data_IF_811222135189
#
_entry.id   IF_811222135189
#
_cell.length_a   1.000
_cell.length_b   1.000
_cell.length_c   1.000
_cell.angle_alpha   90.00
_cell.angle_beta   90.00
_cell.angle_gamma   90.00
#
_symmetry.space_group_name_H-M   'P 1'
#
loop_
_entity.id
_entity.type
_entity.pdbx_description
1 polymer ?
#
# COMPACT_ATOMS: atom_id res chain seq x y z
N UNK A 1 0.68 -84.77 -35.15
CA UNK A 1 1.14 -83.11 -34.57
C UNK A 1 0.86 -83.09 -32.77
N UNK A 2 1.89 -82.83 -32.27
CA UNK A 2 1.99 -82.80 -31.09
C UNK A 2 1.10 -81.37 -30.56
N UNK A 3 0.44 -81.41 -29.05
CA UNK A 3 -0.30 -80.55 -28.66
C UNK A 3 0.75 -78.84 -28.51
N UNK A 4 2.02 -79.08 -28.34
CA UNK A 4 2.88 -77.95 -28.50
C UNK A 4 3.06 -77.26 -29.64
N UNK A 5 2.74 -77.87 -30.37
CA UNK A 5 2.95 -77.45 -32.44
C UNK A 5 1.92 -76.91 -32.34
N UNK A 6 0.79 -77.17 -32.18
CA UNK A 6 -0.95 -76.54 -32.14
C UNK A 6 -0.56 -74.91 -31.58
N UNK A 7 -0.04 -75.15 -30.53
CA UNK A 7 -0.54 -73.99 -29.89
C UNK A 7 0.54 -73.04 -30.20
N UNK A 8 1.87 -73.07 -30.37
CA UNK A 8 2.83 -72.56 -31.13
C UNK A 8 2.24 -71.87 -32.02
N UNK A 9 1.67 -72.49 -32.97
CA UNK A 9 1.49 -72.26 -34.45
C UNK A 9 0.01 -71.22 -33.96
N UNK A 10 -0.82 -71.67 -33.37
CA UNK A 10 -1.59 -70.24 -33.06
C UNK A 10 -1.52 -68.98 -32.11
N UNK A 11 -0.47 -69.51 -31.51
CA UNK A 11 0.54 -67.77 -31.09
C UNK A 11 1.32 -67.49 -32.35
N UNK A 12 1.97 -68.11 -32.89
CA UNK A 12 2.26 -67.23 -33.91
C UNK A 12 1.32 -66.43 -35.13
N UNK A 13 -0.05 -66.88 -35.41
CA UNK A 13 -0.73 -66.19 -36.14
C UNK A 13 -1.36 -64.86 -35.34
N UNK A 14 -1.57 -65.06 -33.79
CA UNK A 14 -2.36 -64.22 -32.98
C UNK A 14 -1.00 -62.62 -32.70
N UNK A 15 0.52 -63.18 -33.10
CA UNK A 15 1.02 -62.51 -32.60
C UNK A 15 1.48 -61.30 -33.46
N UNK A 16 1.19 -62.26 -35.13
CA UNK A 16 1.26 -61.96 -36.29
C UNK A 16 0.06 -60.47 -36.70
N UNK A 17 -0.87 -61.13 -36.14
CA UNK A 17 -2.00 -60.10 -36.04
C UNK A 17 -2.25 -58.91 -35.01
N UNK A 18 -1.74 -59.02 -34.10
CA UNK A 18 -1.41 -58.19 -32.65
C UNK A 18 0.33 -57.02 -33.39
N UNK A 19 0.96 -57.58 -33.86
CA UNK A 19 1.98 -57.01 -34.74
C UNK A 19 1.16 -55.69 -36.09
N UNK A 20 0.73 -55.99 -36.40
CA UNK A 20 0.00 -55.44 -37.60
C UNK A 20 -0.72 -54.17 -36.99
N UNK A 21 -2.02 -54.63 -36.27
CA UNK A 21 -2.73 -53.93 -35.33
C UNK A 21 -1.51 -52.89 -34.36
N UNK A 22 -0.81 -53.16 -33.96
CA UNK A 22 0.21 -52.46 -33.41
C UNK A 22 1.06 -51.21 -34.24
N UNK A 23 1.42 -51.62 -35.52
CA UNK A 23 2.00 -50.81 -36.10
C UNK A 23 1.04 -49.74 -36.73
N UNK A 24 -0.29 -50.34 -36.98
CA UNK A 24 -1.44 -49.36 -37.66
C UNK A 24 -1.85 -48.26 -36.29
N UNK A 25 -1.31 -48.59 -34.56
CA UNK A 25 -2.22 -47.93 -33.56
C UNK A 25 -1.38 -46.81 -33.82
N UNK A 26 -0.15 -47.29 -34.00
CA UNK A 26 1.09 -46.17 -33.88
C UNK A 26 1.49 -45.08 -35.04
N UNK A 27 1.01 -45.63 -36.24
CA UNK A 27 0.87 -44.16 -37.03
C UNK A 27 -0.35 -43.35 -36.54
N UNK A 28 -1.11 -44.21 -35.89
CA UNK A 28 -2.69 -43.06 -35.72
C UNK A 28 -2.46 -42.13 -34.69
N UNK A 29 -1.49 -42.81 -33.30
CA UNK A 29 -0.92 -41.74 -32.37
C UNK A 29 0.00 -41.16 -32.81
N UNK A 30 0.71 -41.56 -33.90
CA UNK A 30 1.38 -40.68 -34.13
C UNK A 30 0.90 -39.50 -35.27
N UNK A 31 0.12 -38.96 -35.70
CA UNK A 31 -0.52 -37.96 -36.09
C UNK A 31 -1.48 -37.28 -35.51
N UNK A 32 -2.44 -38.15 -34.57
CA UNK A 32 -2.94 -37.50 -33.40
C UNK A 32 -2.00 -36.33 -32.34
N UNK A 33 -0.77 -37.34 -31.81
CA UNK A 33 0.02 -36.62 -31.44
C UNK A 33 0.98 -35.22 -32.05
N UNK A 34 1.11 -35.46 -32.96
CA UNK A 34 1.42 -34.19 -33.97
C UNK A 34 0.54 -33.03 -34.22
N UNK A 35 -0.68 -33.51 -34.27
CA UNK A 35 -1.97 -32.17 -34.02
C UNK A 35 -1.31 -31.80 -32.63
N UNK A 36 -1.64 -32.23 -31.72
CA UNK A 36 -1.73 -32.31 -30.90
C UNK A 36 -0.51 -31.12 -30.18
N UNK A 37 0.30 -32.11 -30.17
CA UNK A 37 1.61 -30.94 -30.33
C UNK A 37 1.50 -29.56 -30.96
N UNK A 38 0.91 -29.41 -32.62
CA UNK A 38 0.69 -28.13 -33.26
C UNK A 38 0.19 -27.50 -32.33
N UNK A 39 -1.24 -27.95 -32.22
CA UNK A 39 -2.20 -26.73 -31.35
C UNK A 39 -1.94 -26.21 -29.90
N UNK A 40 -0.84 -27.10 -28.90
CA UNK A 40 -0.19 -27.25 -28.17
C UNK A 40 0.64 -25.54 -28.24
N UNK A 41 1.43 -25.82 -29.51
CA UNK A 41 2.76 -24.89 -29.78
C UNK A 41 2.21 -23.87 -30.19
N UNK A 42 0.82 -23.69 -30.77
CA UNK A 42 0.14 -22.27 -31.22
C UNK A 42 -0.29 -21.72 -30.06
N UNK A 43 -1.29 -22.77 -29.04
CA UNK A 43 -2.10 -21.66 -28.07
C UNK A 43 -0.43 -21.37 -26.98
N UNK A 44 0.55 -21.93 -26.94
CA UNK A 44 1.40 -21.36 -26.21
C UNK A 44 2.44 -20.11 -27.25
N UNK A 45 2.24 -19.95 -28.33
CA UNK A 45 2.80 -19.01 -28.77
C UNK A 45 1.67 -17.70 -28.98
N UNK A 46 -0.10 -18.29 -28.85
CA UNK A 46 -1.06 -16.87 -28.65
C UNK A 46 -0.64 -16.67 -26.96
N UNK A 47 -0.63 -17.45 -25.99
CA UNK A 47 -0.35 -17.17 -24.34
C UNK A 47 0.70 -16.07 -24.56
N UNK A 48 2.23 -16.29 -25.24
CA UNK A 48 3.24 -15.35 -25.03
C UNK A 48 2.96 -13.92 -25.65
N UNK A 49 2.30 -14.34 -26.56
CA UNK A 49 2.02 -12.63 -27.15
C UNK A 49 0.87 -11.97 -26.79
N UNK A 50 -0.19 -13.09 -25.37
CA UNK A 50 -1.27 -12.35 -24.87
C UNK A 50 0.05 -11.49 -23.40
N UNK A 51 0.71 -12.19 -22.82
CA UNK A 51 1.47 -11.77 -22.08
C UNK A 51 2.68 -10.29 -21.88
N UNK A 52 3.35 -10.47 -23.58
CA UNK A 52 3.55 -8.98 -24.09
C UNK A 52 2.65 -8.02 -24.11
N UNK A 53 1.70 -8.14 -24.29
CA UNK A 53 0.47 -7.53 -24.61
C UNK A 53 0.12 -6.75 -22.99
N UNK A 54 0.04 -7.51 -22.19
CA UNK A 54 -0.12 -7.58 -20.81
C UNK A 54 1.39 -6.70 -20.18
N UNK A 55 2.55 -6.77 -19.96
CA UNK A 55 3.28 -6.46 -20.05
C UNK A 55 3.56 -4.76 -21.01
N UNK A 56 3.59 -4.50 -22.07
CA UNK A 56 3.32 -3.26 -22.68
C UNK A 56 1.75 -2.29 -21.89
N UNK A 57 1.07 -3.07 -21.10
CA UNK A 57 -0.25 -2.42 -20.80
C UNK A 57 0.18 -1.82 -19.47
N UNK A 58 0.97 -2.51 -19.02
CA UNK A 58 1.58 -2.92 -17.50
C UNK A 58 2.41 -1.07 -17.48
N UNK A 59 3.78 -1.56 -17.95
CA UNK A 59 4.72 -1.01 -18.21
C UNK A 59 3.68 0.98 -18.83
N UNK A 60 2.85 0.96 -19.65
CA UNK A 60 2.23 2.25 -19.79
C UNK A 60 1.34 2.54 -18.65
N UNK A 61 0.70 1.86 -17.96
CA UNK A 61 -0.07 1.75 -16.91
C UNK A 61 0.71 2.77 -15.52
N UNK A 62 1.90 1.95 -15.96
CA UNK A 62 2.68 2.56 -14.32
C UNK A 62 3.69 3.64 -15.25
N UNK A 63 4.07 3.76 -16.14
CA UNK A 63 4.62 5.10 -17.28
C UNK A 63 3.33 6.70 -17.02
N UNK A 64 2.43 6.32 -17.52
CA UNK A 64 1.16 7.14 -17.28
C UNK A 64 0.73 7.54 -16.14
N UNK A 65 0.52 6.33 -15.20
CA UNK A 65 0.08 6.77 -14.00
C UNK A 65 1.13 7.10 -12.62
N UNK A 66 2.33 6.65 -12.96
CA UNK A 66 3.68 7.75 -11.94
C UNK A 66 3.97 8.90 -12.65
N UNK A 67 3.70 9.43 -13.81
CA UNK A 67 4.05 10.90 -14.44
C UNK A 67 2.96 11.43 -13.37
N UNK A 68 1.82 11.08 -14.05
CA UNK A 68 0.63 11.99 -13.36
C UNK A 68 0.48 11.79 -12.02
N UNK A 69 0.54 10.84 -11.02
CA UNK A 69 0.69 11.14 -9.87
C UNK A 69 2.13 11.83 -9.52
N UNK A 70 3.08 11.78 -10.21
CA UNK A 70 4.58 12.70 -9.70
C UNK A 70 4.16 13.97 -9.91
N UNK A 71 3.33 14.43 -11.19
CA UNK A 71 2.95 15.93 -11.80
C UNK A 71 1.69 16.57 -10.93
N UNK A 72 1.00 15.59 -10.38
CA UNK A 72 0.06 16.01 -9.21
C UNK A 72 0.95 16.57 -7.63
N UNK A 73 2.32 15.62 -7.72
CA UNK A 73 2.58 15.73 -6.46
C UNK A 73 3.87 16.78 -6.66
N UNK A 74 4.20 16.99 -7.65
CA UNK A 74 5.35 18.30 -8.15
C UNK A 74 4.64 19.24 -7.59
N UNK A 75 3.29 19.34 -8.52
CA UNK A 75 3.00 20.64 -8.60
C UNK A 75 1.92 21.65 -7.02
N UNK A 76 1.40 20.30 -6.28
CA UNK A 76 1.24 20.48 -5.16
C UNK A 76 1.89 20.54 -4.01
N UNK A 77 3.37 19.92 -4.40
CA UNK A 77 4.91 20.67 -3.75
C UNK A 77 5.20 22.28 -4.44
N UNK A 78 4.91 22.32 -5.51
CA UNK A 78 5.62 23.60 -5.94
C UNK A 78 4.21 24.59 -5.30
N UNK A 79 3.08 24.45 -5.34
CA UNK A 79 1.66 25.04 -4.94
C UNK A 79 2.04 25.65 -3.44
N UNK A 80 2.19 24.24 -2.76
CA UNK A 80 2.44 24.46 -0.97
C UNK A 80 4.22 25.54 -0.79
N UNK A 81 5.33 25.25 -1.98
CA UNK A 81 6.53 26.08 -2.19
C UNK A 81 6.60 27.66 -2.41
N UNK A 82 5.71 27.98 -3.49
CA UNK A 82 5.63 28.96 -3.96
C UNK A 82 4.32 30.04 -3.67
N UNK A 83 3.36 29.34 -2.44
CA UNK A 83 2.34 30.00 -2.01
C UNK A 83 3.12 30.99 -0.94
N UNK A 84 4.07 31.62 -0.61
CA UNK A 84 4.68 32.00 0.21
C UNK A 84 6.04 32.84 -0.65
N UNK A 85 5.91 33.58 -1.65
CA UNK A 85 6.63 34.50 -2.24
C UNK A 85 7.19 36.05 -1.22
N UNK A 86 6.77 35.57 0.11
CA UNK A 86 7.18 36.81 0.81
C UNK A 86 7.49 36.43 2.17
N UNK A 87 9.12 36.50 2.07
CA UNK A 87 10.32 35.91 2.99
C UNK A 87 10.44 34.72 3.38
N UNK A 88 12.11 34.71 3.67
CA UNK A 88 12.64 34.22 4.30
C UNK A 88 13.63 32.69 3.17
N UNK A 89 14.88 33.08 2.87
CA UNK A 89 15.61 32.32 2.08
C UNK A 89 16.53 31.72 2.54
N UNK A 90 17.05 31.27 4.06
CA UNK A 90 18.03 31.02 4.64
C UNK A 90 18.08 30.00 5.15
N UNK A 91 16.79 29.51 5.76
CA UNK A 91 16.66 27.66 6.41
C UNK A 91 15.90 26.59 5.65
N UNK A 92 16.31 26.53 4.37
CA UNK A 92 15.34 25.75 3.78
C UNK A 92 16.19 24.72 3.46
N UNK A 93 17.13 24.42 3.64
CA UNK A 93 18.30 23.34 3.56
C UNK A 93 18.47 22.60 3.69
N UNK A 94 18.62 22.27 5.10
CA UNK A 94 18.50 21.66 5.94
C UNK A 94 17.67 21.02 6.31
N UNK A 95 16.26 21.34 6.38
CA UNK A 95 14.78 20.54 6.99
C UNK A 95 14.70 19.74 5.55
N UNK A 96 14.72 20.35 4.16
CA UNK A 96 14.94 19.71 3.19
C UNK A 96 15.45 18.16 3.10
N UNK A 97 16.65 18.17 3.80
CA UNK A 97 17.12 17.32 3.31
C UNK A 97 17.26 16.06 4.95
N UNK A 98 16.87 16.02 5.49
CA UNK A 98 16.32 15.52 6.76
C UNK A 98 14.81 14.64 6.05
N UNK A 99 14.38 15.42 5.97
CA UNK A 99 12.88 14.74 5.18
C UNK A 99 12.68 14.24 3.72
N UNK A 100 13.67 14.05 3.10
CA UNK A 100 14.34 13.14 1.17
C UNK A 100 14.28 11.82 2.16
N UNK A 101 15.76 12.20 3.20
CA UNK A 101 16.61 11.03 3.67
C UNK A 101 15.38 10.11 4.77
N UNK A 102 14.09 10.87 5.27
CA UNK A 102 13.66 9.66 6.36
C UNK A 102 12.44 9.11 5.42
N UNK A 103 11.74 10.19 4.02
CA UNK A 103 10.89 9.28 3.29
C UNK A 103 11.82 8.45 2.35
N UNK A 104 13.15 8.31 2.45
CA UNK A 104 13.82 7.26 1.42
C UNK A 104 14.22 6.23 2.23
N UNK A 105 14.27 6.24 3.49
CA UNK A 105 14.34 5.31 4.63
C UNK A 105 13.00 4.53 4.76
N UNK A 106 12.44 4.88 4.78
CA UNK A 106 10.76 4.28 4.83
C UNK A 106 10.68 3.62 3.85
N UNK A 107 10.65 4.39 2.54
CA UNK A 107 10.36 3.75 1.64
C UNK A 107 11.23 2.07 1.32
N UNK A 108 12.55 2.29 1.48
CA UNK A 108 13.37 1.64 1.54
C UNK A 108 13.10 0.06 2.32
N UNK A 109 12.19 0.73 4.09
CA UNK A 109 11.95 -0.09 4.85
C UNK A 109 10.53 -1.17 4.59
N UNK A 110 9.92 -0.12 3.68
CA UNK A 110 8.31 -0.56 3.27
C UNK A 110 8.99 -1.60 2.03
N UNK A 111 9.80 -1.72 1.17
CA UNK A 111 10.12 -2.37 0.05
C UNK A 111 10.91 -3.47 0.25
N UNK A 112 11.65 -3.62 1.56
CA UNK A 112 12.57 -4.59 2.01
C UNK A 112 11.52 -5.45 2.97
N UNK A 113 10.47 -5.14 3.58
CA UNK A 113 9.62 -5.88 4.55
C UNK A 113 8.31 -6.90 3.16
N UNK A 114 8.03 -5.88 2.13
CA UNK A 114 7.38 -6.50 1.03
C UNK A 114 8.23 -7.15 0.02
N UNK A 115 9.37 -7.23 0.36
CA UNK A 115 10.44 -8.27 -0.52
C UNK A 115 10.77 -9.54 0.55
N UNK A 116 10.23 -9.64 1.55
CA UNK A 116 10.67 -10.28 2.27
C UNK A 116 9.61 -11.73 2.49
N UNK A 117 8.55 -10.44 2.85
CA UNK A 117 6.78 -11.66 2.65
C UNK A 117 6.59 -11.87 0.98
N UNK A 118 7.14 -11.11 0.43
CA UNK A 118 6.91 -12.35 -1.28
C UNK A 118 7.65 -13.21 -1.02
N UNK A 119 8.98 -13.39 -0.70
CA UNK A 119 9.94 -14.52 -0.75
C UNK A 119 9.28 -15.35 0.13
N UNK A 120 8.61 -15.41 1.62
CA UNK A 120 7.87 -16.43 2.34
C UNK A 120 6.74 -16.69 1.32
N UNK A 121 5.66 -15.89 0.86
CA UNK A 121 4.72 -16.60 0.04
C UNK A 121 5.06 -17.23 -1.39
N UNK A 122 6.44 -16.91 -2.35
CA UNK A 122 6.40 -17.81 -3.48
C UNK A 122 7.41 -19.22 -2.39
N UNK A 123 7.87 -18.77 -1.39
CA UNK A 123 8.48 -20.31 -0.63
C UNK A 123 7.28 -21.51 -0.16
N UNK A 124 6.08 -20.74 -0.15
CA UNK A 124 4.74 -21.72 0.40
C UNK A 124 4.33 -21.92 -0.38
N UNK A 125 4.62 -21.21 -2.05
CA UNK A 125 3.42 -21.93 -3.15
C UNK A 125 4.23 -22.57 -4.16
N UNK A 126 5.53 -22.90 -4.43
CA UNK A 126 5.98 -23.62 -4.77
C UNK A 126 5.67 -25.20 -4.36
N UNK A 127 4.59 -25.49 -3.57
CA UNK A 127 4.23 -26.64 -3.55
C UNK A 127 2.32 -26.84 -3.85
N UNK A 128 2.00 -25.64 -4.57
CA UNK A 128 0.93 -25.97 -4.75
C UNK A 128 0.37 -25.21 -6.15
N UNK A 129 0.45 -26.19 -7.75
CA UNK A 129 -0.15 -25.41 -8.58
C UNK A 129 -0.93 -25.21 -9.12
N UNK A 130 -1.37 -23.62 -8.73
CA UNK A 130 -2.95 -22.75 -8.72
C UNK A 130 -3.27 -21.76 -8.20
N UNK A 131 -3.42 -20.78 -9.15
CA UNK A 131 -4.36 -20.17 -8.63
C UNK A 131 -2.88 -18.70 -8.35
N UNK A 132 -2.70 -17.66 -9.47
CA UNK A 132 -2.03 -16.75 -9.72
C UNK A 132 -3.53 -15.19 -9.25
N UNK A 133 -4.70 -15.81 -9.26
CA UNK A 133 -5.96 -14.77 -8.54
C UNK A 133 -5.74 -15.00 -7.70
N UNK A 134 -5.33 -16.01 -6.70
CA UNK A 134 -5.57 -16.03 -5.34
C UNK A 134 -4.15 -14.80 -4.85
N UNK A 135 -3.02 -15.08 -5.30
CA UNK A 135 -2.04 -14.34 -4.97
C UNK A 135 -2.12 -12.66 -5.61
N UNK A 136 -3.49 -12.28 -6.39
CA UNK A 136 -3.92 -10.95 -6.41
C UNK A 136 -4.67 -10.52 -6.00
N UNK A 137 -5.63 -11.42 -5.58
CA UNK A 137 -6.49 -10.95 -4.31
C UNK A 137 -6.16 -10.87 -2.88
N UNK A 138 -4.87 -11.32 -2.26
CA UNK A 138 -4.23 -11.26 -1.28
C UNK A 138 -3.48 -10.03 -1.09
N UNK A 139 -2.51 -9.76 -2.86
CA UNK A 139 -1.89 -8.50 -3.04
C UNK A 139 -3.08 -6.93 -3.05
N UNK A 140 -3.98 -7.38 -3.51
CA UNK A 140 -4.88 -6.28 -3.75
C UNK A 140 -5.45 -6.10 -2.26
N UNK A 141 -5.86 -7.32 -1.17
CA UNK A 141 -6.17 -6.63 0.14
C UNK A 141 -5.42 -6.32 1.12
N UNK A 142 -3.86 -6.60 0.76
CA UNK A 142 -2.65 -6.25 1.67
C UNK A 142 -2.62 -4.44 0.93
N UNK A 143 -2.41 -4.08 -0.16
CA UNK A 143 -2.56 -2.86 -0.92
C UNK A 143 -3.26 -1.73 0.14
N UNK A 144 -5.10 -2.66 -0.37
CA UNK A 144 -6.23 -2.00 0.40
C UNK A 144 -5.52 -1.28 1.80
N UNK A 145 -5.37 -2.29 2.45
CA UNK A 145 -5.34 -2.02 4.26
C UNK A 145 -3.73 -1.26 4.08
N UNK A 146 -2.37 -1.66 3.29
CA UNK A 146 -2.12 -0.44 3.60
C UNK A 146 -2.14 1.15 3.44
N UNK A 147 -2.59 1.18 2.03
CA UNK A 147 -3.00 2.38 2.22
C UNK A 147 -4.03 2.86 3.20
N UNK A 148 -4.62 2.26 3.56
CA UNK A 148 -5.81 2.49 4.67
C UNK A 148 -5.18 2.90 6.04
N UNK A 149 -4.16 2.06 6.43
CA UNK A 149 -3.35 2.22 7.69
C UNK A 149 -2.14 3.60 7.23
N UNK A 150 -1.72 3.52 6.24
CA UNK A 150 -0.76 4.91 5.76
C UNK A 150 -1.69 6.03 5.94
N UNK A 151 -3.22 5.80 5.59
CA UNK A 151 -3.85 7.48 5.33
C UNK A 151 -4.68 7.67 7.14
N UNK A 152 -4.31 6.28 8.16
CA UNK A 152 -4.72 6.56 9.44
C UNK A 152 -3.29 6.99 10.15
N UNK A 153 -2.07 6.44 9.50
CA UNK A 153 -0.94 6.60 10.33
C UNK A 153 -0.91 8.49 9.83
N UNK A 154 -1.26 8.64 8.57
CA UNK A 154 -0.41 10.44 8.25
C UNK A 154 -1.59 11.09 8.73
N UNK A 155 -2.99 10.72 9.02
CA UNK A 155 -4.17 11.39 10.40
C UNK A 155 -3.77 11.28 11.50
N UNK A 156 -3.17 10.42 12.29
CA UNK A 156 -2.79 10.13 13.70
C UNK A 156 -1.74 11.46 13.53
N UNK A 157 -0.39 11.07 12.92
CA UNK A 157 0.49 11.94 12.47
C UNK A 157 0.72 13.20 12.83
N UNK A 158 -0.11 13.61 12.03
CA UNK A 158 -0.36 15.00 11.91
C UNK A 158 -1.46 15.25 12.40
N UNK A 159 -2.51 15.10 13.46
CA UNK A 159 -3.11 15.35 14.56
C UNK A 159 -2.30 15.45 16.07
N UNK A 160 -1.49 14.61 15.83
CA UNK A 160 0.10 14.28 16.92
C UNK A 160 0.68 15.55 17.01
N UNK A 161 1.28 15.88 15.63
CA UNK A 161 2.08 17.11 15.20
C UNK A 161 1.06 18.18 15.75
N UNK A 162 0.24 18.77 15.19
CA UNK A 162 -0.62 19.55 15.39
C UNK A 162 -0.94 19.83 17.01
N UNK A 163 -1.27 18.63 17.89
CA UNK A 163 -1.20 18.59 19.13
C UNK A 163 -0.33 19.29 19.90
N UNK A 164 1.00 18.83 19.80
CA UNK A 164 2.60 18.99 19.89
C UNK A 164 2.80 20.43 19.72
N UNK A 165 2.21 21.22 18.51
CA UNK A 165 2.48 22.53 18.38
C UNK A 165 1.47 23.22 19.22
N UNK A 166 0.20 22.90 19.50
CA UNK A 166 -0.80 23.84 20.59
C UNK A 166 -0.17 23.70 21.58
N UNK A 167 0.22 22.46 22.45
CA UNK A 167 0.69 22.56 23.72
C UNK A 167 1.70 23.14 24.30
N UNK A 168 2.80 23.38 23.17
CA UNK A 168 4.12 24.25 22.85
C UNK A 168 3.38 25.57 22.93
N UNK A 169 2.64 25.99 22.31
CA UNK A 169 2.09 27.36 21.80
C UNK A 169 1.15 27.53 23.67
N UNK A 170 0.23 26.97 24.02
CA UNK A 170 0.15 26.96 25.40
C UNK A 170 1.15 27.63 26.57
N UNK A 171 2.03 26.37 26.75
CA UNK A 171 2.88 26.43 27.52
C UNK A 171 3.91 27.95 27.51
N UNK A 172 4.34 28.09 26.32
CA UNK A 172 4.77 29.68 25.89
C UNK A 172 3.77 30.46 26.43
N UNK A 173 2.21 30.68 25.90
CA UNK A 173 1.66 31.64 26.47
C UNK A 173 1.76 31.51 28.38
N UNK A 174 1.44 30.74 29.05
CA UNK A 174 1.51 30.14 30.22
C UNK A 174 2.95 30.86 31.21
N UNK A 175 4.30 30.44 30.45
CA UNK A 175 5.16 30.99 30.94
C UNK A 175 4.94 32.86 31.03
N UNK A 176 4.35 33.43 29.81
CA UNK A 176 4.37 35.29 29.57
C UNK A 176 3.22 35.50 30.60
N UNK A 177 2.43 34.42 31.24
CA UNK A 177 1.12 34.67 32.29
C UNK A 177 0.44 35.45 31.43
N UNK A 178 0.27 35.33 29.95
CA UNK A 178 -0.75 35.37 29.25
C UNK A 178 -1.85 34.83 29.22
N UNK A 179 -3.20 35.24 28.82
CA UNK A 179 -4.18 34.28 28.49
C UNK A 179 -4.12 34.79 26.99
N UNK A 180 -4.53 33.13 26.56
CA UNK A 180 -4.52 33.07 25.04
C UNK A 180 -5.87 32.69 24.85
N UNK A 181 -6.47 33.51 23.42
CA UNK A 181 -7.78 33.17 22.93
C UNK A 181 -7.80 32.19 21.99
N UNK A 182 -8.78 31.62 21.37
CA UNK A 182 -8.92 30.70 20.29
C UNK A 182 -8.55 31.12 19.48
N UNK A 183 -8.95 32.81 19.11
CA UNK A 183 -8.58 33.21 17.92
C UNK A 183 -6.66 33.72 17.75
N UNK A 184 -6.15 33.73 19.05
CA UNK A 184 -4.69 34.24 18.98
C UNK A 184 -3.69 32.62 18.64
N UNK A 185 -4.69 31.73 18.89
CA UNK A 185 -4.16 30.14 18.85
C UNK A 185 -4.32 29.77 17.38
N UNK A 186 -5.70 30.24 16.79
CA UNK A 186 -5.62 29.93 15.38
C UNK A 186 -4.46 30.99 14.30
N UNK A 187 -4.79 32.20 14.92
CA UNK A 187 -3.75 33.04 14.04
C UNK A 187 -1.79 32.63 14.28
N UNK A 188 -1.60 32.35 15.55
CA UNK A 188 -0.15 31.74 15.87
C UNK A 188 0.18 30.78 15.42
N UNK A 189 -0.91 29.58 14.74
CA UNK A 189 -1.01 28.34 14.08
C UNK A 189 -1.58 28.36 12.52
N UNK A 190 -1.09 29.42 11.78
CA UNK A 190 -1.33 29.94 10.34
C UNK A 190 -0.78 28.99 9.55
N UNK A 191 -0.27 27.99 9.99
CA UNK A 191 0.37 26.64 8.94
C UNK A 191 -0.42 25.97 8.98
N UNK A 192 -1.86 25.56 9.75
CA UNK A 192 -2.84 24.79 9.84
C UNK A 192 -4.00 25.23 9.40
N UNK A 193 -4.50 24.61 9.09
CA UNK A 193 -5.91 24.80 8.47
C UNK A 193 -6.67 25.27 9.49
N UNK A 194 -7.85 26.48 9.66
CA UNK A 194 -8.52 27.06 10.87
C UNK A 194 -9.51 25.70 11.28
N UNK A 195 -10.06 25.31 10.93
CA UNK A 195 -11.16 24.21 11.14
C UNK A 195 -10.32 22.92 11.42
N UNK A 196 -9.09 22.48 11.47
CA UNK A 196 -8.34 21.79 12.45
C UNK A 196 -7.76 21.76 13.82
N UNK A 197 -7.49 23.04 13.51
CA UNK A 197 -6.87 23.62 15.14
C UNK A 197 -7.82 23.75 15.72
N UNK A 198 -9.64 24.09 14.98
CA UNK A 198 -10.79 23.92 16.26
C UNK A 198 -11.57 22.78 16.74
N UNK A 199 -10.81 21.67 15.80
CA UNK A 199 -11.43 20.22 15.97
C UNK A 199 -10.54 19.60 16.57
N UNK A 200 -9.09 19.84 16.85
CA UNK A 200 -8.57 19.27 17.74
C UNK A 200 -8.27 20.07 19.32
N UNK A 201 -8.62 21.14 19.28
CA UNK A 201 -8.67 22.19 20.63
C UNK A 201 -9.97 21.25 20.90
N UNK A 202 -11.33 20.73 20.38
CA UNK A 202 -12.44 20.21 20.75
C UNK A 202 -12.04 18.50 21.59
N UNK A 203 -11.24 18.04 20.53
CA UNK A 203 -10.78 16.87 21.29
C UNK A 203 -9.51 16.94 22.16
N UNK A 204 -9.24 18.19 22.27
CA UNK A 204 -8.40 18.42 23.48
C UNK A 204 -8.91 18.71 24.51
N UNK A 205 -10.39 19.31 25.13
CA UNK A 205 -11.29 19.62 25.66
C UNK A 205 -11.92 18.37 26.25
N UNK A 206 -12.47 17.67 25.44
CA UNK A 206 -13.00 16.63 25.76
C UNK A 206 -12.00 15.19 26.54
N UNK A 207 -10.96 15.08 25.95
CA UNK A 207 -9.73 14.50 26.27
C UNK A 207 -9.24 15.13 28.09
N UNK A 208 -9.86 16.46 28.32
CA UNK A 208 -9.17 17.23 29.27
C UNK A 208 -7.78 17.82 29.32
N UNK A 209 -7.09 17.85 28.15
CA UNK A 209 -5.94 18.33 28.00
C UNK A 209 -5.63 19.88 28.14
N UNK A 210 -6.66 20.70 27.35
CA UNK A 210 -7.26 21.72 27.97
C UNK A 210 -8.52 22.02 29.11
N UNK A 211 -8.96 23.63 29.09
CA UNK A 211 -10.05 24.11 29.63
C UNK A 211 -10.16 25.43 29.12
N UNK A 212 -11.45 25.27 28.53
CA UNK A 212 -12.14 26.70 27.47
C UNK A 212 -13.02 27.32 29.24
N UNK A 213 -12.89 28.31 29.10
CA UNK A 213 -13.41 29.61 29.99
C UNK A 213 -14.94 29.45 29.72
N UNK A 214 -15.41 29.03 28.69
CA UNK A 214 -17.05 29.08 27.80
C UNK A 214 -16.89 27.55 27.12
N UNK A 215 -18.73 27.15 27.55
CA UNK A 215 -19.05 26.22 27.22
C UNK A 215 -18.65 25.90 25.69
N UNK A 216 -19.22 26.97 24.73
CA UNK A 216 -18.92 26.56 23.79
C UNK A 216 -17.51 27.45 22.92
N UNK A 217 -17.25 27.40 22.06
CA UNK A 217 -15.65 27.21 21.42
C UNK A 217 -15.99 28.69 20.49
N UNK A 218 -15.97 29.69 21.18
CA UNK A 218 -15.91 31.14 20.32
C UNK A 218 -14.55 31.72 20.02
N UNK A 219 -14.63 32.84 19.66
CA UNK A 219 -12.92 33.35 18.97
C UNK A 219 -12.57 33.61 19.96
N UNK A 220 -13.07 34.40 21.19
CA UNK A 220 -12.59 35.48 22.33
C UNK A 220 -12.29 34.19 23.82
N UNK A 221 -12.87 33.15 23.09
CA UNK A 221 -13.15 32.06 24.53
C UNK A 221 -11.30 32.05 24.40
N UNK A 222 -11.30 31.94 26.29
CA UNK A 222 -9.98 31.18 26.87
C UNK A 222 -9.48 30.58 27.00
N UNK A 223 -8.51 29.81 26.56
CA UNK A 223 -7.67 28.78 26.65
C UNK A 223 -6.98 28.67 27.28
N UNK A 224 -6.62 27.70 28.34
CA UNK A 224 -5.46 27.49 29.51
C UNK A 224 -5.42 26.13 29.57
N UNK A 225 -4.32 25.74 30.18
CA UNK A 225 -3.79 23.93 30.73
C UNK A 225 -4.84 23.97 31.93
N UNK A 226 -5.02 22.97 32.04
CA UNK A 226 -5.93 22.38 33.50
C UNK A 226 -4.97 22.49 34.43
N UNK A 227 -5.15 22.91 35.75
CA UNK A 227 -4.33 22.71 37.12
C UNK A 227 -4.55 21.83 37.26
N UNK A 228 -3.47 21.35 38.27
CA UNK A 228 -2.90 20.00 38.64
C UNK A 228 -4.18 19.18 39.68
N UNK A 229 -5.36 20.27 40.30
CA UNK A 229 -6.17 19.82 41.21
C UNK A 229 -7.34 19.86 40.01
N UNK A 230 -7.63 20.22 38.74
CA UNK A 230 -8.75 19.99 37.78
C UNK A 230 -8.02 18.54 36.99
N UNK A 231 -7.13 18.32 37.31
CA UNK A 231 -6.81 16.70 36.66
C UNK A 231 -7.26 15.27 37.02
N UNK A 232 -7.13 15.95 38.89
CA UNK A 232 -7.57 14.66 39.46
C UNK A 232 -9.14 14.02 39.63
N UNK A 233 -9.88 15.55 39.33
CA UNK A 233 -11.22 15.18 39.31
C UNK A 233 -12.01 14.50 38.05
N UNK A 234 -11.18 14.35 37.09
CA UNK A 234 -12.14 12.95 35.83
C UNK A 234 -11.39 11.55 35.64
N UNK A 235 -10.38 11.10 36.38
CA UNK A 235 -10.04 9.98 36.20
C UNK A 235 -11.06 8.83 37.59
N UNK A 236 -11.82 9.30 38.06
CA UNK A 236 -12.72 8.51 38.67
C UNK A 236 -14.38 8.38 38.07
N UNK A 237 -14.84 9.41 36.75
CA UNK A 237 -15.74 8.86 36.51
C UNK A 237 -16.05 8.44 35.18
#
# INVERSE_FOLDING_TARGET
MTAVELVGLIASIVSLVLAIGAIWLSVVFFNMSNEAAKSTTEAAKGIDASVKRLENLFDKLYSDTFSMMKDTVSDMRKHIWNGDESKQTENKESILEEADKKAEEKVAEVKEAMDRQLAEILATQRASDGNLSDVKRAMERLLENAIQTSRQIDSEAREETLRGHLQIELRKALRRNKVVTAAELVDSLSEFPRHRVLGELQKMKARGLVVFEDDALMPDSAIRLPTIRERTTKVEG
#
